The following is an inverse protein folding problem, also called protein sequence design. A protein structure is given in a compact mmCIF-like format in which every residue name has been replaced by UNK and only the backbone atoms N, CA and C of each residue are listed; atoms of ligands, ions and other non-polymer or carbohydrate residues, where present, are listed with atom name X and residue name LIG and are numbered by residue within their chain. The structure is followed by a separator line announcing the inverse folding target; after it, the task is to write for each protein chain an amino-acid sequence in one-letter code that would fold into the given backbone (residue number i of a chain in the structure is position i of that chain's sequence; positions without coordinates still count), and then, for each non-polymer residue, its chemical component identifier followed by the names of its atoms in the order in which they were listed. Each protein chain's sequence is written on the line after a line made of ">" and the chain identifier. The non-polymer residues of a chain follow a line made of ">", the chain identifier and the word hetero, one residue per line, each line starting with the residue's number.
data_IF_656089964175
#
_entry.id   IF_656089964175
#
_cell.length_a   1.000
_cell.length_b   1.000
_cell.length_c   1.000
_cell.angle_alpha   90.00
_cell.angle_beta   90.00
_cell.angle_gamma   90.00
#
_symmetry.space_group_name_H-M   'P 1'
#
loop_
_entity.id
_entity.type
_entity.pdbx_description
1 polymer ?
#
# COMPACT_ATOMS: atom_id res chain seq x y z
N UNK A 1 -2.63 10.53 15.91
CA UNK A 1 -2.20 9.40 15.21
C UNK A 1 -2.59 9.62 13.84
N UNK A 2 -1.09 9.74 12.85
CA UNK A 2 -1.26 10.07 11.35
C UNK A 2 -1.70 8.77 11.27
N UNK A 3 -2.88 7.89 10.67
CA UNK A 3 -3.25 6.35 10.13
C UNK A 3 -2.39 6.14 9.07
N UNK A 4 -1.29 5.06 9.60
CA UNK A 4 -0.20 4.43 8.85
C UNK A 4 -1.13 3.82 7.64
N UNK A 5 -1.73 3.78 6.73
CA UNK A 5 -2.57 2.99 5.59
C UNK A 5 -1.75 1.70 4.99
N UNK A 6 -0.90 1.50 4.93
CA UNK A 6 0.12 0.48 5.09
C UNK A 6 -0.39 -0.76 5.78
N UNK A 7 -0.40 -0.47 7.41
CA UNK A 7 -0.81 -1.01 8.09
C UNK A 7 -2.23 -1.42 7.94
N UNK A 8 -2.74 -0.93 7.58
CA UNK A 8 -4.40 -0.74 7.93
C UNK A 8 -4.54 -2.05 6.35
N UNK A 9 -4.45 -1.07 5.27
CA UNK A 9 -4.79 -2.03 3.99
C UNK A 9 -4.24 -2.88 3.29
N UNK A 10 -2.41 -2.98 3.43
CA UNK A 10 -1.66 -3.76 3.09
C UNK A 10 -1.94 -5.37 3.88
N UNK A 11 -2.14 -5.85 4.93
CA UNK A 11 -2.75 -6.65 5.22
C UNK A 11 -4.06 -6.74 4.18
N UNK A 12 -5.39 -6.19 4.08
CA UNK A 12 -6.16 -6.41 3.60
C UNK A 12 -5.98 -7.17 1.93
N UNK A 13 -5.37 -6.17 1.42
CA UNK A 13 -4.66 -6.36 -0.33
C UNK A 13 -4.08 -7.60 -0.01
N UNK A 14 -3.01 -8.06 0.81
CA UNK A 14 -2.43 -9.41 0.79
C UNK A 14 -3.43 -10.27 0.99
N UNK A 15 -4.23 -10.11 1.78
CA UNK A 15 -5.39 -11.11 1.87
C UNK A 15 -6.18 -11.27 0.54
N UNK A 16 -6.43 -10.07 -0.05
CA UNK A 16 -7.40 -10.46 -1.30
C UNK A 16 -6.44 -11.27 -2.05
N UNK A 17 -5.04 -11.06 -2.47
CA UNK A 17 -4.53 -11.07 -3.45
C UNK A 17 -4.39 -13.05 -3.06
N UNK A 18 -4.20 -13.52 -1.94
CA UNK A 18 -4.05 -14.78 -1.64
C UNK A 18 -5.37 -15.64 -1.75
N UNK A 19 -6.74 -14.79 -1.59
CA UNK A 19 -7.60 -15.78 -1.52
C UNK A 19 -8.52 -15.20 -3.42
N UNK A 20 -8.08 -14.52 -3.76
CA UNK A 20 -8.54 -14.18 -4.89
C UNK A 20 -8.69 -15.53 -6.09
N UNK A 21 -7.54 -16.15 -6.20
CA UNK A 21 -6.92 -17.16 -7.52
C UNK A 21 -8.11 -18.54 -6.75
N UNK A 22 -7.81 -18.68 -5.32
CA UNK A 22 -8.93 -20.23 -5.07
C UNK A 22 -10.56 -19.89 -4.97
N UNK A 23 -10.79 -18.53 -4.77
CA UNK A 23 -12.23 -18.44 -4.55
C UNK A 23 -12.84 -17.54 -5.52
N UNK A 24 -12.38 -16.78 -7.02
CA UNK A 24 -12.88 -15.84 -7.78
C UNK A 24 -12.27 -16.31 -8.97
N UNK A 25 -11.29 -17.19 -8.87
CA UNK A 25 -10.65 -18.06 -10.17
C UNK A 25 -10.65 -18.99 -10.02
N UNK A 26 -11.14 -19.79 -9.78
CA UNK A 26 -10.82 -21.45 -9.19
C UNK A 26 -11.18 -22.44 -10.32
N UNK A 27 -11.48 -22.09 -11.28
CA UNK A 27 -11.53 -22.58 -12.63
C UNK A 27 -10.44 -22.44 -13.76
N UNK A 28 -9.43 -21.94 -13.16
CA UNK A 28 -8.16 -21.54 -14.02
C UNK A 28 -7.07 -21.16 -12.91
N UNK A 29 -6.29 -22.05 -12.47
CA UNK A 29 -4.77 -21.95 -11.99
C UNK A 29 -4.14 -21.02 -12.91
N UNK A 30 -4.16 -19.65 -12.55
CA UNK A 30 -2.99 -18.62 -13.78
C UNK A 30 -1.91 -19.09 -13.81
N UNK A 31 -1.17 -18.98 -14.92
CA UNK A 31 0.00 -18.95 -15.67
C UNK A 31 1.10 -18.01 -13.94
N UNK A 32 0.23 -16.94 -13.70
CA UNK A 32 1.03 -16.15 -12.78
C UNK A 32 1.09 -16.54 -11.09
N UNK A 33 0.20 -17.56 -11.19
CA UNK A 33 -0.07 -17.97 -9.43
C UNK A 33 1.01 -17.88 -8.32
N UNK A 34 2.35 -17.87 -9.02
CA UNK A 34 3.75 -17.71 -8.16
C UNK A 34 3.97 -16.59 -7.87
N UNK A 35 3.80 -15.60 -8.92
CA UNK A 35 3.87 -14.25 -8.89
C UNK A 35 2.85 -13.54 -7.96
N UNK A 36 1.67 -13.95 -8.28
CA UNK A 36 0.66 -13.31 -6.99
C UNK A 36 1.20 -13.69 -5.64
N UNK A 37 1.25 -15.07 -5.90
CA UNK A 37 1.44 -15.63 -4.45
C UNK A 37 2.74 -15.06 -3.27
N UNK A 38 3.78 -14.65 -4.04
CA UNK A 38 5.08 -13.92 -4.01
C UNK A 38 4.47 -12.59 -3.69
N UNK A 39 3.93 -12.22 -4.46
CA UNK A 39 3.23 -10.60 -4.13
C UNK A 39 2.57 -10.23 -2.80
N UNK A 40 1.28 -11.47 -2.64
CA UNK A 40 0.36 -11.36 -1.57
C UNK A 40 1.52 -11.99 -0.04
N UNK A 41 2.52 -12.87 -0.31
CA UNK A 41 3.75 -13.03 0.64
C UNK A 41 4.29 -11.48 1.32
N UNK A 42 4.80 -10.77 0.28
CA UNK A 42 5.28 -9.83 0.05
C UNK A 42 4.57 -8.23 0.99
N UNK A 43 2.98 -8.62 0.72
CA UNK A 43 2.30 -7.79 1.22
C UNK A 43 1.74 -7.86 2.83
N UNK A 44 1.73 -8.73 2.77
CA UNK A 44 1.59 -9.69 4.55
C UNK A 44 2.75 -8.84 5.36
N UNK A 45 4.02 -9.57 4.82
CA UNK A 45 4.88 -9.24 5.60
C UNK A 45 5.36 -7.81 6.23
N UNK A 46 5.21 -6.86 4.80
CA UNK A 46 5.26 -5.71 4.57
C UNK A 46 3.97 -4.93 6.15
N UNK A 47 2.56 -5.33 5.40
CA UNK A 47 1.85 -4.81 6.24
C UNK A 47 2.00 -5.32 8.16
N UNK A 48 2.31 -6.67 8.21
CA UNK A 48 2.74 -6.97 9.67
C UNK A 48 4.08 -6.16 10.29
N UNK A 49 4.45 -6.17 9.49
CA UNK A 49 6.37 -5.38 10.00
C UNK A 49 5.56 -3.71 10.71
N UNK A 50 4.66 -3.26 9.37
CA UNK A 50 4.10 -1.81 9.89
C UNK A 50 3.03 -1.65 10.83
N UNK A 51 2.03 -2.99 10.93
CA UNK A 51 1.84 -3.15 12.41
C UNK A 51 1.90 -3.71 13.57
N UNK A 52 3.11 -4.01 13.60
CA UNK A 52 3.79 -4.68 14.98
C UNK A 52 4.89 -3.11 15.25
N UNK A 53 5.35 -2.62 14.40
CA UNK A 53 5.99 -1.26 14.89
C UNK A 53 5.15 -0.29 15.14
N UNK A 54 3.94 0.09 14.27
CA UNK A 54 2.63 0.74 15.13
C UNK A 54 2.80 0.17 16.72
N UNK A 55 2.43 -0.85 17.18
CA UNK A 55 1.72 -1.25 17.92
C UNK A 55 2.74 -0.68 19.41
N UNK A 56 4.25 -1.19 18.80
CA UNK A 56 5.23 -0.69 19.94
C UNK A 56 5.82 0.89 19.57
N UNK A 57 4.78 1.47 19.33
CA UNK A 57 4.87 3.17 18.62
C UNK A 57 6.22 3.20 18.05
N UNK A 58 6.64 2.23 17.55
CA UNK A 58 7.89 2.58 16.95
C UNK A 58 7.42 3.50 15.39
N UNK A 59 8.36 4.22 15.14
CA UNK A 59 8.30 4.91 13.66
C UNK A 59 8.22 3.97 12.61
N UNK A 60 7.51 3.91 11.54
CA UNK A 60 7.39 2.86 10.34
C UNK A 60 8.34 3.29 9.36
N UNK A 61 9.53 2.59 8.99
CA UNK A 61 10.76 3.18 7.81
C UNK A 61 9.69 3.64 6.67
N UNK A 62 10.20 4.47 5.93
CA UNK A 62 9.67 4.82 4.79
C UNK A 62 10.04 3.75 3.34
N UNK A 63 10.81 3.01 3.57
CA UNK A 63 11.20 1.81 2.97
C UNK A 63 9.63 1.40 2.70
N UNK A 64 8.56 0.78 3.66
CA UNK A 64 7.47 0.38 3.81
C UNK A 64 6.90 0.48 2.48
N UNK A 65 5.95 1.79 2.53
CA UNK A 65 5.84 2.24 1.47
C UNK A 65 6.14 2.23 -0.18
N UNK A 66 7.36 2.09 -0.04
CA UNK A 66 8.11 2.26 -1.63
C UNK A 66 8.19 0.80 -2.29
N UNK A 67 8.11 -0.34 -1.09
CA UNK A 67 7.65 -1.91 -1.22
C UNK A 67 6.80 -2.07 -1.60
N UNK A 68 5.31 -1.38 -0.64
CA UNK A 68 4.27 -1.43 -1.48
C UNK A 68 3.88 -1.09 -3.16
N UNK A 69 4.77 0.40 -3.27
CA UNK A 69 4.65 0.88 -4.60
C UNK A 69 5.17 -0.04 -5.86
N UNK A 70 6.44 -0.77 -5.13
CA UNK A 70 6.99 -1.31 -6.00
C UNK A 70 6.19 -3.18 -6.49
N UNK A 71 5.61 -3.25 -5.54
CA UNK A 71 4.87 -4.54 -6.05
C UNK A 71 3.83 -4.36 -6.56
N UNK A 72 2.86 -2.46 -6.27
CA UNK A 72 2.18 -2.09 -7.37
C UNK A 72 2.42 -2.85 -8.66
N UNK A 73 3.31 -1.52 -9.26
CA UNK A 73 4.44 -1.66 -10.49
C UNK A 73 4.54 -3.25 -10.72
N UNK A 74 5.53 -4.33 -9.81
CA UNK A 74 4.98 -5.33 -10.87
C UNK A 74 4.24 -5.87 -10.84
N UNK A 75 2.65 -5.78 -10.03
CA UNK A 75 1.23 -6.67 -10.09
C UNK A 75 1.09 -5.96 -11.67
N UNK A 76 0.82 -4.64 -11.83
CA UNK A 76 0.53 -3.85 -13.51
C UNK A 76 1.05 -4.84 -14.53
N UNK A 77 2.47 -4.81 -14.40
CA UNK A 77 3.20 -5.01 -15.40
C UNK A 77 3.21 -6.66 -15.70
N UNK A 78 2.67 -7.52 -14.58
CA UNK A 78 3.27 -8.95 -14.63
C UNK A 78 2.24 -9.70 -15.87
N UNK A 79 1.07 -9.58 -15.75
CA UNK A 79 0.13 -10.19 -16.81
C UNK A 79 0.62 -9.69 -18.36
N UNK A 80 1.50 -8.69 -18.73
CA UNK A 80 2.12 -8.48 -20.02
C UNK A 80 3.05 -8.64 -20.30
N UNK A 81 4.02 -9.23 -19.19
CA UNK A 81 4.85 -9.90 -19.35
C UNK A 81 4.94 -11.42 -19.50
N UNK A 82 4.17 -12.05 -18.56
CA UNK A 82 3.98 -13.37 -18.33
C UNK A 82 2.64 -14.06 -18.69
N UNK A 83 1.82 -13.33 -19.45
CA UNK A 83 0.87 -13.54 -19.38
C UNK A 83 -0.43 -13.80 -18.98
N UNK A 84 -1.95 -13.80 -18.76
CA UNK A 84 -2.76 -14.39 -18.23
C UNK A 84 -3.32 -14.96 -18.19
N UNK A 85 -4.06 -15.49 -17.46
CA UNK A 85 -5.27 -16.98 -17.90
C UNK A 85 -6.29 -16.25 -18.39
N UNK A 86 -6.92 -15.64 -17.89
CA UNK A 86 -7.90 -14.59 -18.39
C UNK A 86 -7.83 -13.37 -18.52
N UNK A 87 -9.04 -12.58 -19.35
CA UNK A 87 -9.15 -10.84 -19.32
C UNK A 87 -9.24 -10.91 -17.98
N UNK A 88 -10.40 -11.19 -17.04
CA UNK A 88 -10.92 -10.76 -15.96
C UNK A 88 -9.76 -11.10 -15.12
N UNK A 89 -8.65 -12.16 -14.74
CA UNK A 89 -7.36 -12.18 -14.07
C UNK A 89 -6.17 -11.51 -14.64
N UNK A 90 -6.12 -10.94 -15.71
CA UNK A 90 -4.97 -9.72 -15.99
C UNK A 90 -6.08 -7.94 -15.77
N UNK A 91 -6.80 -8.01 -15.53
CA UNK A 91 -7.27 -6.46 -14.99
C UNK A 91 -7.60 -6.53 -13.92
N UNK A 92 -8.23 -7.81 -12.99
CA UNK A 92 -7.78 -7.70 -11.68
C UNK A 92 -6.18 -7.57 -10.79
N UNK A 93 -5.24 -7.72 -11.80
CA UNK A 93 -3.75 -8.08 -11.26
C UNK A 93 -3.54 -6.06 -11.86
N UNK A 94 -4.39 -5.65 -12.59
CA UNK A 94 -3.51 -4.60 -13.15
C UNK A 94 -4.17 -3.28 -11.82
N UNK A 95 -5.63 -3.59 -11.48
CA UNK A 95 -6.59 -3.06 -10.55
C UNK A 95 -6.07 -3.04 -9.24
N UNK A 96 -5.53 -4.19 -8.64
CA UNK A 96 -4.80 -4.42 -7.39
C UNK A 96 -3.44 -3.89 -7.78
N UNK A 97 -2.91 -3.57 -8.76
CA UNK A 97 -1.31 -3.29 -8.79
C UNK A 97 -1.60 -1.72 -8.72
N UNK A 98 -2.36 -0.95 -9.60
CA UNK A 98 -2.73 0.58 -9.38
C UNK A 98 -3.64 0.83 -8.34
N UNK A 99 -3.98 -0.02 -7.16
CA UNK A 99 -4.58 0.48 -5.95
C UNK A 99 -3.45 0.16 -4.98
N UNK A 100 -2.39 -0.64 -5.26
CA UNK A 100 -1.24 -0.67 -4.06
C UNK A 100 -0.37 0.79 -4.47
N UNK A 101 0.02 0.81 -5.63
CA UNK A 101 1.09 2.04 -6.13
C UNK A 101 -0.08 3.55 -5.44
N UNK A 102 -1.53 3.66 -5.74
CA UNK A 102 -2.63 4.72 -5.05
C UNK A 102 -2.12 4.20 -3.18
N UNK A 103 -2.09 3.44 -2.89
CA UNK A 103 -1.48 3.79 -1.79
C UNK A 103 -0.52 4.23 -0.89
N UNK A 104 0.30 3.70 -1.87
CA UNK A 104 1.76 4.57 -1.16
C UNK A 104 2.07 5.44 -1.35
N UNK A 105 1.27 6.33 -2.58
CA UNK A 105 1.49 7.92 -2.74
C UNK A 105 0.50 8.59 -2.19
N UNK A 106 -0.60 7.99 -1.49
CA UNK A 106 -1.08 8.40 -0.01
C UNK A 106 -0.42 8.62 1.35
N UNK A 107 0.18 7.70 1.15
CA UNK A 107 1.32 7.39 2.28
C UNK A 107 1.89 8.48 2.50
N UNK A 108 2.67 8.86 1.21
CA UNK A 108 3.66 9.81 1.16
C UNK A 108 3.16 11.37 1.22
N UNK A 109 1.86 11.09 0.64
CA UNK A 109 1.37 12.69 0.64
C UNK A 109 0.63 13.12 2.34
N UNK A 110 0.64 12.19 2.82
CA UNK A 110 0.30 12.13 4.34
C UNK A 110 1.26 12.26 5.22
N UNK A 111 2.50 11.82 5.34
CA UNK A 111 3.89 12.07 5.89
C UNK A 111 4.23 13.81 5.07
N UNK A 112 4.09 13.92 4.36
CA UNK A 112 4.35 15.55 3.73
C UNK A 112 3.35 16.82 4.08
N UNK A 113 2.52 16.57 4.47
CA UNK A 113 1.47 17.39 5.39
C UNK A 113 2.29 18.40 6.29
N UNK A 114 3.04 19.20 6.21
CA UNK A 114 3.26 19.88 7.57
C UNK A 114 2.08 20.18 8.25
N UNK A 115 2.36 20.76 9.29
CA UNK A 115 0.85 21.08 10.50
C UNK A 115 0.93 22.42 9.75
N UNK A 116 -0.09 22.07 9.23
CA UNK A 116 -0.70 23.41 8.73
C UNK A 116 -0.97 24.78 9.57
N UNK A 117 0.13 25.40 9.92
CA UNK A 117 -0.09 26.63 11.33
C UNK A 117 -1.59 26.83 11.10
N UNK A 118 -2.08 27.00 12.69
CA UNK A 118 -3.60 26.68 13.07
C UNK A 118 -3.73 28.32 13.12
N UNK A 119 -4.59 29.21 12.19
CA UNK A 119 -4.65 30.50 12.10
C UNK A 119 -4.89 31.25 13.73
N UNK A 120 -4.75 30.91 14.75
CA UNK A 120 -4.62 31.35 15.66
C UNK A 120 -2.91 31.87 16.02
N UNK A 121 -2.56 31.31 15.40
CA UNK A 121 -0.76 31.68 16.15
C UNK A 121 -0.44 32.82 15.21
N UNK A 122 -1.82 33.45 14.17
CA UNK A 122 -0.72 34.80 13.67
C UNK A 122 -1.46 36.20 14.17
N UNK A 123 -2.08 36.01 15.60
CA UNK A 123 -2.22 37.22 16.22
C UNK A 123 -1.68 37.78 17.63
N UNK A 124 -0.85 36.99 17.61
CA UNK A 124 -0.07 37.63 19.69
C UNK A 124 1.04 38.70 19.09
N UNK A 125 0.70 39.93 19.45
CA UNK A 125 1.22 41.15 18.99
C UNK A 125 2.30 40.74 20.11
N UNK A 126 3.65 41.00 20.07
CA UNK A 126 4.89 40.80 20.75
C UNK A 126 4.97 42.00 21.42
N UNK A 127 4.92 42.18 23.24
CA UNK A 127 4.61 43.20 23.73
C UNK A 127 5.73 43.44 23.72
N UNK A 128 7.05 44.75 23.14
CA UNK A 128 7.95 44.89 23.77
C UNK A 128 8.59 45.09 22.70
N UNK A 129 8.33 45.74 21.56
CA UNK A 129 9.26 47.11 20.36
C UNK A 129 9.09 48.31 21.08
N UNK A 130 9.71 49.09 21.64
CA UNK A 130 9.55 50.28 22.21
C UNK A 130 9.80 51.55 20.79
#
# INVERSE_FOLDING_TARGET
>A
MRGNLTAVCGPLLGTWLLTAPFVVFASSLPSNFWGDLLSAATLLAVGLYATVRLAREEPVSPAAPVLVALMGLVQVTQPFVVGSASVANRWNDVAVGVALVALAVAEFRTDRRPDEPTPDDATTPEPGRR
#
